data_IF_079288889199
#
_entry.id   IF_079288889199
#
_cell.length_a   1.000
_cell.length_b   1.000
_cell.length_c   1.000
_cell.angle_alpha   90.00
_cell.angle_beta   90.00
_cell.angle_gamma   90.00
#
_symmetry.space_group_name_H-M   'P 1'
#
loop_
_entity.id
_entity.type
_entity.pdbx_description
1 polymer ?
#
# COMPACT_ATOMS: atom_id res chain seq x y z
N UNK A 1 -83.97 -6.06 -5.35
CA UNK A 1 -83.77 -6.48 -6.97
C UNK A 1 -82.92 -5.72 -7.76
N UNK A 2 -81.40 -6.14 -7.17
CA UNK A 2 -80.12 -6.52 -8.64
C UNK A 2 -80.34 -5.55 -9.54
N UNK A 3 -79.47 -5.11 -9.79
CA UNK A 3 -78.93 -5.41 -11.03
C UNK A 3 -77.62 -4.24 -10.76
N UNK A 4 -76.24 -4.90 -10.28
CA UNK A 4 -74.75 -4.50 -10.46
C UNK A 4 -74.65 -4.10 -11.64
N UNK A 5 -73.53 -3.16 -11.83
CA UNK A 5 -73.09 -3.22 -13.32
C UNK A 5 -71.19 -2.81 -12.76
N UNK A 6 -70.51 -3.48 -12.69
CA UNK A 6 -69.20 -3.47 -12.08
C UNK A 6 -68.15 -2.64 -13.78
N UNK A 7 -67.85 -1.58 -13.48
CA UNK A 7 -66.97 -1.16 -14.41
C UNK A 7 -65.26 -1.24 -13.62
N UNK A 8 -64.34 -2.11 -14.22
CA UNK A 8 -63.38 -1.96 -13.49
C UNK A 8 -62.57 -0.54 -13.77
N UNK A 9 -62.39 0.03 -12.62
CA UNK A 9 -60.93 1.06 -12.82
C UNK A 9 -59.42 0.02 -12.87
N UNK A 10 -58.64 0.15 -13.45
CA UNK A 10 -57.39 -0.24 -13.56
C UNK A 10 -56.64 1.02 -12.73
N UNK A 11 -56.13 0.89 -11.47
CA UNK A 11 -55.15 1.39 -11.04
C UNK A 11 -53.84 1.23 -11.39
N UNK A 12 -53.08 1.62 -12.38
CA UNK A 12 -51.67 1.63 -12.66
C UNK A 12 -50.77 2.10 -11.09
N UNK A 13 -51.01 1.30 -10.60
CA UNK A 13 -49.52 1.70 -9.72
C UNK A 13 -48.10 1.91 -10.37
N UNK A 14 -48.06 2.93 -10.13
CA UNK A 14 -46.55 3.32 -10.58
C UNK A 14 -45.92 3.32 -9.46
N UNK A 15 -44.89 2.29 -9.19
CA UNK A 15 -44.25 1.93 -8.60
C UNK A 15 -42.49 2.81 -8.62
N UNK A 16 -42.38 3.93 -7.95
CA UNK A 16 -41.45 4.74 -7.96
C UNK A 16 -40.66 3.71 -6.69
N UNK A 17 -39.62 2.70 -7.27
CA UNK A 17 -38.64 2.38 -6.67
C UNK A 17 -37.80 3.31 -6.68
N UNK A 18 -37.86 3.75 -4.86
CA UNK A 18 -36.26 4.68 -4.45
C UNK A 18 -35.43 4.09 -4.69
N UNK A 19 -34.53 4.15 -5.03
CA UNK A 19 -33.00 3.08 -5.05
C UNK A 19 -32.85 3.59 -3.40
N UNK A 20 -32.50 2.53 -3.17
CA UNK A 20 -31.84 2.46 -1.82
C UNK A 20 -30.64 3.74 -2.14
N UNK A 21 -30.57 4.62 -0.92
CA UNK A 21 -29.12 5.22 -0.67
C UNK A 21 -28.16 4.13 -0.79
N UNK A 22 -27.09 4.28 -1.67
CA UNK A 22 -25.63 3.23 -1.83
C UNK A 22 -25.29 3.53 -0.34
N UNK A 23 -24.97 1.97 0.23
CA UNK A 23 -24.24 1.68 1.78
C UNK A 23 -23.22 3.05 1.47
N UNK A 24 -23.62 3.71 2.93
CA UNK A 24 -22.49 4.82 3.52
C UNK A 24 -21.21 3.59 3.34
N UNK A 25 -20.37 3.74 2.76
CA UNK A 25 -18.78 3.09 2.27
C UNK A 25 -18.42 2.03 4.05
N UNK A 26 -18.16 0.96 4.02
CA UNK A 26 -17.43 0.74 5.22
C UNK A 26 -16.34 1.46 5.07
N UNK A 27 -16.12 1.76 6.48
CA UNK A 27 -14.79 2.62 7.06
C UNK A 27 -14.15 1.46 7.30
N UNK A 28 -13.28 1.21 6.23
CA UNK A 28 -12.37 -0.01 6.58
C UNK A 28 -11.41 0.18 7.80
N UNK A 29 -10.74 -0.66 8.12
CA UNK A 29 -9.97 -0.69 9.40
C UNK A 29 -8.84 -0.33 8.74
N UNK A 30 -7.51 0.77 9.59
CA UNK A 30 -6.40 0.76 8.70
C UNK A 30 -5.58 0.09 9.35
N UNK A 31 -4.26 0.27 8.55
CA UNK A 31 -2.47 -0.63 9.64
C UNK A 31 -2.12 -0.64 8.78
N UNK A 32 -0.48 -0.32 9.29
CA UNK A 32 0.66 -0.21 9.02
C UNK A 32 1.93 -1.57 9.38
N UNK A 33 2.28 -2.58 8.39
CA UNK A 33 2.83 -3.44 8.58
C UNK A 33 4.30 -3.25 9.25
N UNK A 34 4.72 -4.55 9.91
CA UNK A 34 6.36 -4.23 10.90
C UNK A 34 6.63 -3.83 9.73
N UNK A 35 7.31 -4.09 8.58
CA UNK A 35 7.97 -3.41 7.34
C UNK A 35 7.81 -1.82 7.09
N UNK A 36 6.52 -1.55 7.19
CA UNK A 36 6.74 0.21 7.46
C UNK A 36 7.13 0.45 8.65
N UNK A 37 7.06 0.29 10.14
CA UNK A 37 7.29 1.23 11.09
C UNK A 37 8.72 0.76 11.31
N UNK A 38 9.33 -0.61 11.32
CA UNK A 38 10.53 -0.67 11.13
C UNK A 38 11.68 0.28 10.28
N UNK A 39 11.27 0.27 8.78
CA UNK A 39 11.36 1.36 8.06
C UNK A 39 11.44 3.35 8.14
N UNK A 40 10.45 3.54 9.16
CA UNK A 40 10.54 4.60 9.13
C UNK A 40 10.08 5.07 11.05
N UNK A 41 11.63 4.75 11.51
CA UNK A 41 11.60 5.17 12.73
C UNK A 41 11.46 6.98 13.39
N UNK A 42 11.51 7.68 12.45
CA UNK A 42 11.14 9.34 12.30
C UNK A 42 9.63 9.32 12.70
N UNK A 43 8.88 8.34 12.17
CA UNK A 43 7.49 8.74 12.41
C UNK A 43 6.77 7.96 14.04
N UNK A 44 7.56 7.48 14.75
CA UNK A 44 7.59 6.91 15.82
C UNK A 44 8.60 7.33 16.99
N UNK A 45 9.34 8.41 16.80
CA UNK A 45 10.52 8.49 17.61
C UNK A 45 10.21 9.34 18.58
N UNK A 46 9.40 10.46 19.05
CA UNK A 46 8.94 11.13 19.93
C UNK A 46 9.11 12.76 19.56
N UNK A 47 9.65 12.68 18.47
CA UNK A 47 10.33 14.20 18.03
C UNK A 47 9.72 14.72 16.44
N UNK A 48 9.72 16.05 15.79
CA UNK A 48 9.05 16.38 15.09
C UNK A 48 7.71 16.40 14.46
N UNK A 49 7.60 17.13 13.68
CA UNK A 49 6.15 17.25 13.29
C UNK A 49 5.87 15.95 12.30
N UNK A 50 6.79 15.12 12.22
CA UNK A 50 6.43 13.93 11.15
C UNK A 50 6.51 12.63 11.89
N UNK A 51 6.27 12.54 13.58
CA UNK A 51 6.11 11.67 14.10
C UNK A 51 4.42 11.55 14.24
N UNK A 52 3.69 10.27 14.18
CA UNK A 52 2.60 10.19 13.51
C UNK A 52 1.38 9.36 15.01
N UNK A 53 3.00 9.21 16.07
CA UNK A 53 2.36 8.38 17.09
C UNK A 53 2.41 9.45 18.36
N UNK A 54 1.29 9.28 19.25
CA UNK A 54 1.28 9.69 20.53
C UNK A 54 1.61 9.55 21.56
N UNK A 55 1.91 8.28 21.72
CA UNK A 55 2.66 7.70 23.43
C UNK A 55 3.42 6.63 23.11
N UNK A 56 2.83 5.73 21.90
CA UNK A 56 4.30 4.93 21.89
C UNK A 56 5.44 5.35 20.99
N UNK A 57 7.13 5.11 21.59
CA UNK A 57 8.26 5.09 20.79
C UNK A 57 8.35 4.37 21.16
N UNK A 58 9.44 4.20 19.55
CA UNK A 58 10.06 2.94 19.03
C UNK A 58 11.51 2.48 19.54
N UNK A 59 11.77 3.58 20.45
CA UNK A 59 13.06 3.37 21.38
C UNK A 59 12.40 2.94 22.91
N UNK A 60 11.03 2.21 22.95
CA UNK A 60 10.55 1.88 24.57
C UNK A 60 10.86 0.14 24.39
N UNK A 61 11.47 -0.17 25.68
CA UNK A 61 12.05 -1.19 25.60
C UNK A 61 10.49 -2.12 26.02
N UNK A 62 10.96 -3.54 25.03
CA UNK A 62 10.05 -4.26 24.76
C UNK A 62 8.90 -5.19 25.45
N UNK A 63 10.08 -5.29 26.45
CA UNK A 63 9.62 -6.73 27.30
C UNK A 63 9.01 -5.60 28.72
N UNK A 64 9.22 -4.58 28.72
CA UNK A 64 8.53 -3.66 30.09
C UNK A 64 7.45 -2.44 29.09
N UNK A 65 7.32 -2.39 27.68
CA UNK A 65 6.23 -2.16 27.18
C UNK A 65 4.94 -2.89 27.21
N UNK A 66 5.18 -4.05 26.90
CA UNK A 66 4.10 -5.05 26.81
C UNK A 66 3.79 -5.82 28.38
N UNK A 67 4.86 -5.15 29.54
CA UNK A 67 4.64 -5.85 31.09
C UNK A 67 5.23 -7.24 30.93
N UNK A 68 5.76 -7.58 29.94
CA UNK A 68 6.05 -9.21 29.99
C UNK A 68 7.49 -9.87 30.58
N UNK A 69 8.00 -10.91 30.69
CA UNK A 69 9.34 -11.43 30.92
C UNK A 69 9.95 -12.14 29.32
N UNK A 70 11.41 -12.38 29.86
CA UNK A 70 12.37 -12.83 28.89
C UNK A 70 11.77 -13.78 28.24
N UNK A 71 11.42 -14.81 29.24
CA UNK A 71 10.95 -16.28 28.86
C UNK A 71 9.73 -16.12 28.42
N UNK A 72 9.09 -15.62 28.41
CA UNK A 72 7.14 -14.95 27.67
C UNK A 72 7.58 -14.77 26.48
N UNK A 73 8.49 -13.65 26.18
CA UNK A 73 8.41 -12.95 24.77
C UNK A 73 9.39 -13.93 24.11
N UNK A 74 10.67 -14.28 24.46
CA UNK A 74 11.82 -14.93 24.24
C UNK A 74 12.79 -13.71 23.68
N UNK A 75 12.76 -12.66 23.90
CA UNK A 75 13.44 -11.19 23.56
C UNK A 75 14.46 -11.13 24.77
N UNK A 76 15.81 -11.15 24.42
CA UNK A 76 17.10 -10.21 25.53
C UNK A 76 16.50 -9.04 26.14
N UNK A 77 16.54 -8.68 27.22
CA UNK A 77 16.78 -7.23 27.83
C UNK A 77 16.67 -6.09 27.27
N UNK A 78 16.74 -5.21 27.07
CA UNK A 78 16.48 -4.00 26.67
C UNK A 78 16.50 -3.87 25.12
N UNK A 79 15.57 -5.13 24.37
CA UNK A 79 15.45 -5.00 23.10
C UNK A 79 14.15 -3.97 22.88
N UNK A 80 14.17 -3.43 21.98
CA UNK A 80 13.44 -2.09 21.81
C UNK A 80 12.52 -2.57 21.01
N UNK A 81 11.08 -1.71 20.81
CA UNK A 81 9.74 -2.03 19.88
C UNK A 81 10.44 -2.01 18.32
N UNK A 82 11.35 -0.98 18.27
CA UNK A 82 12.11 -0.74 16.96
C UNK A 82 12.85 -2.39 16.72
N UNK A 83 13.38 -2.80 17.50
CA UNK A 83 14.50 -4.38 16.87
C UNK A 83 13.51 -5.49 17.14
N UNK A 84 12.53 -5.30 18.14
CA UNK A 84 11.13 -6.14 17.86
C UNK A 84 10.69 -6.27 16.45
N UNK A 85 10.31 -4.91 16.04
CA UNK A 85 9.73 -5.05 14.75
C UNK A 85 10.57 -5.05 13.48
N UNK A 86 11.76 -5.37 13.72
CA UNK A 86 12.61 -6.20 12.65
C UNK A 86 12.88 -8.07 13.05
N UNK A 87 12.72 -8.14 13.85
CA UNK A 87 12.72 -9.57 14.08
C UNK A 87 13.12 -10.81 13.00
N UNK A 88 13.77 -11.77 12.88
CA UNK A 88 13.46 -12.73 11.60
C UNK A 88 13.24 -13.88 12.77
N UNK A 89 12.56 -14.82 11.80
CA UNK A 89 11.67 -15.98 12.56
C UNK A 89 10.09 -16.20 12.11
N UNK A 90 9.49 -17.33 13.10
CA UNK A 90 8.48 -17.62 13.17
C UNK A 90 7.70 -17.35 14.99
N UNK A 91 7.18 -18.17 15.26
CA UNK A 91 6.53 -18.16 16.38
C UNK A 91 6.08 -16.70 17.38
N UNK A 92 7.19 -16.91 18.52
CA UNK A 92 7.18 -15.43 19.23
C UNK A 92 7.62 -14.89 18.93
N UNK A 93 9.09 -14.49 18.11
CA UNK A 93 9.47 -13.78 17.23
C UNK A 93 8.61 -12.74 16.28
N UNK A 94 7.67 -13.47 15.56
CA UNK A 94 6.70 -12.97 14.27
C UNK A 94 5.45 -12.24 15.25
N UNK A 95 5.49 -12.66 16.45
CA UNK A 95 3.58 -12.54 17.55
C UNK A 95 4.70 -10.95 18.25
N UNK A 96 5.68 -10.71 18.45
CA UNK A 96 6.51 -9.59 19.16
C UNK A 96 6.81 -9.02 17.74
N UNK A 97 7.06 -8.94 16.51
CA UNK A 97 7.17 -7.99 15.33
C UNK A 97 6.12 -7.82 14.81
N UNK A 98 4.81 -8.54 15.05
CA UNK A 98 3.36 -7.84 14.61
C UNK A 98 3.07 -6.72 16.07
N UNK A 99 3.40 -7.12 17.14
CA UNK A 99 2.76 -6.61 18.25
C UNK A 99 3.31 -4.88 18.27
N UNK A 100 4.58 -4.97 18.06
CA UNK A 100 5.73 -4.00 17.93
C UNK A 100 4.77 -2.72 17.06
N UNK A 101 4.55 -3.71 15.55
CA UNK A 101 3.94 -2.59 14.31
C UNK A 101 2.44 -2.48 14.74
N UNK A 102 1.66 -3.69 15.69
CA UNK A 102 0.26 -3.12 16.15
C UNK A 102 0.08 -1.96 17.28
N UNK A 103 1.33 -1.97 17.92
CA UNK A 103 1.35 -0.78 19.12
C UNK A 103 1.78 0.31 18.41
N UNK A 104 2.15 0.58 17.28
CA UNK A 104 2.37 1.80 16.94
C UNK A 104 1.37 2.39 16.11
N UNK A 105 0.68 1.37 15.43
CA UNK A 105 -0.60 1.50 14.78
C UNK A 105 -1.59 2.15 15.39
N UNK A 106 -2.25 1.47 16.77
CA UNK A 106 -2.84 1.88 17.41
C UNK A 106 -3.01 2.92 18.18
N UNK A 107 -1.63 3.70 17.93
CA UNK A 107 -1.50 4.82 18.78
C UNK A 107 -1.01 5.92 17.79
N UNK A 108 -0.99 5.48 16.28
CA UNK A 108 -1.18 6.72 15.36
C UNK A 108 -2.29 7.30 14.78
N UNK A 109 -1.69 8.27 14.40
CA UNK A 109 -3.71 8.87 14.04
C UNK A 109 -4.66 8.00 13.08
N UNK A 110 -4.22 7.18 12.74
CA UNK A 110 -5.27 5.67 12.02
C UNK A 110 -6.22 5.13 12.94
N UNK A 111 -7.12 4.69 11.60
CA UNK A 111 -8.16 3.86 12.11
C UNK A 111 -8.13 2.44 12.12
N UNK A 112 -7.41 2.05 13.23
CA UNK A 112 -6.61 1.11 13.45
C UNK A 112 -7.63 0.18 14.59
N UNK A 113 -7.70 -1.00 13.83
CA UNK A 113 -8.95 -2.44 14.87
C UNK A 113 -8.87 -2.51 15.77
N UNK A 114 -7.55 -2.33 16.74
CA UNK A 114 -7.33 -2.85 17.84
C UNK A 114 -7.23 -1.48 18.61
N UNK A 115 -7.61 -1.34 19.77
CA UNK A 115 -7.25 0.27 20.38
C UNK A 115 -5.71 -0.53 21.39
N UNK A 116 -4.61 0.38 21.65
CA UNK A 116 -3.43 0.06 22.81
C UNK A 116 -3.45 -0.72 23.18
N UNK A 117 -4.53 -0.68 23.85
CA UNK A 117 -4.84 -1.25 25.47
C UNK A 117 -5.27 -2.95 24.74
N UNK A 118 -5.90 -2.81 23.43
CA UNK A 118 -6.66 -4.48 23.00
C UNK A 118 -5.29 -5.31 22.69
N UNK A 119 -4.28 -4.41 22.10
CA UNK A 119 -2.76 -4.67 21.28
C UNK A 119 -2.26 -5.19 22.33
N UNK A 120 -2.12 -5.20 23.68
CA UNK A 120 -1.45 -5.05 24.93
C UNK A 120 -1.86 -6.52 25.07
N UNK A 121 -3.30 -6.34 25.47
CA UNK A 121 -4.47 -7.27 26.22
C UNK A 121 -4.06 -8.93 25.16
N UNK A 122 -4.01 -8.76 23.79
CA UNK A 122 -3.65 -9.86 22.84
C UNK A 122 -2.20 -10.16 22.64
N UNK A 123 -1.21 -9.59 22.51
CA UNK A 123 0.03 -9.94 22.92
C UNK A 123 0.40 -10.32 24.39
N UNK A 124 -0.21 -9.73 25.51
CA UNK A 124 -0.29 -10.80 27.04
C UNK A 124 -1.09 -12.23 26.83
N UNK A 125 -2.40 -12.04 26.26
CA UNK A 125 -2.91 -13.76 26.39
C UNK A 125 -1.95 -14.24 25.27
N UNK A 126 -1.37 -14.06 24.21
CA UNK A 126 -1.12 -15.00 23.05
C UNK A 126 0.66 -15.37 23.58
N UNK A 127 1.31 -15.13 24.32
CA UNK A 127 2.36 -15.79 25.35
C UNK A 127 2.32 -15.98 26.90
N UNK A 128 0.74 -15.89 26.90
CA UNK A 128 0.58 -16.98 28.25
C UNK A 128 0.92 -15.89 29.70
N UNK A 129 1.19 -14.48 29.23
CA UNK A 129 1.07 -13.42 30.61
C UNK A 129 -0.41 -13.27 31.22
N UNK A 130 -0.86 -12.99 30.70
CA UNK A 130 -2.40 -13.32 31.16
C UNK A 130 -3.23 -14.37 30.81
N UNK A 131 -4.74 -14.81 31.44
CA UNK A 131 -5.58 -15.62 31.49
C UNK A 131 -6.57 -15.21 29.99
N UNK A 132 -6.22 -16.45 29.32
CA UNK A 132 -7.32 -15.93 27.88
C UNK A 132 -7.01 -17.08 27.11
N UNK A 133 -7.59 -17.33 25.68
CA UNK A 133 -7.27 -18.26 24.80
C UNK A 133 -6.64 -18.08 23.87
N UNK A 134 -6.01 -17.12 23.43
CA UNK A 134 -5.06 -17.36 22.29
C UNK A 134 -3.86 -17.64 22.77
N UNK A 135 -3.43 -18.16 21.47
CA UNK A 135 -1.60 -18.89 21.26
C UNK A 135 -1.30 -17.56 20.58
N UNK A 136 0.44 -18.16 20.68
CA UNK A 136 1.10 -17.08 20.38
C UNK A 136 0.42 -17.09 18.66
N UNK A 137 -0.11 -18.29 17.85
CA UNK A 137 -0.36 -18.06 16.16
C UNK A 137 -1.22 -17.29 16.34
N UNK A 138 -2.22 -17.79 17.32
CA UNK A 138 -3.66 -17.00 16.58
C UNK A 138 -3.48 -15.61 17.41
N UNK A 139 -3.00 -15.27 18.66
CA UNK A 139 -2.71 -13.93 18.97
C UNK A 139 -1.77 -12.90 17.59
N UNK A 140 -0.67 -13.61 16.89
CA UNK A 140 -0.13 -13.45 16.21
C UNK A 140 -0.94 -13.28 14.63
N UNK A 141 -1.54 -13.71 14.39
CA UNK A 141 -2.59 -13.69 13.30
C UNK A 141 -3.96 -12.54 12.83
N UNK A 142 -4.19 -12.45 14.76
CA UNK A 142 -5.03 -11.46 14.61
C UNK A 142 -4.35 -10.27 14.89
N UNK A 143 -3.14 -9.87 14.94
CA UNK A 143 -2.61 -8.82 14.83
C UNK A 143 -1.74 -8.35 13.56
N UNK A 144 -1.65 -8.91 12.79
CA UNK A 144 -1.11 -9.49 11.47
C UNK A 144 -2.24 -9.14 10.46
N UNK A 145 -3.32 -9.56 10.58
CA UNK A 145 -4.31 -9.23 9.72
C UNK A 145 -5.01 -7.60 9.77
N UNK A 146 -4.81 -6.97 11.03
CA UNK A 146 -4.85 -5.73 11.22
C UNK A 146 -3.82 -4.74 11.34
N UNK A 147 -2.75 -5.26 10.87
CA UNK A 147 -1.64 -4.86 10.16
C UNK A 147 -1.13 -4.56 8.77
N UNK A 148 -2.56 -5.09 8.41
CA UNK A 148 -2.52 -5.60 6.80
C UNK A 148 -3.38 -5.16 6.43
N UNK A 149 -4.41 -4.51 6.97
CA UNK A 149 -5.75 -3.64 6.58
C UNK A 149 -4.95 -2.32 5.85
N UNK A 150 -4.04 -1.92 5.29
CA UNK A 150 -4.14 -1.02 4.52
C UNK A 150 -3.30 -0.04 5.55
N UNK A 151 -1.98 0.73 4.98
CA UNK A 151 -0.98 1.90 5.79
C UNK A 151 -1.83 2.95 5.13
N UNK A 152 -2.61 3.88 5.63
CA UNK A 152 -2.81 5.64 5.12
C UNK A 152 -2.24 6.44 5.47
N UNK A 153 -1.04 6.32 6.28
CA UNK A 153 -0.25 6.88 6.54
C UNK A 153 0.93 6.44 5.53
N UNK A 154 0.83 7.30 4.39
CA UNK A 154 1.55 7.56 3.16
C UNK A 154 2.94 6.50 3.38
N UNK A 155 3.54 5.56 2.44
CA UNK A 155 4.95 5.72 2.18
C UNK A 155 6.09 6.97 2.13
N UNK A 156 5.12 7.86 2.73
CA UNK A 156 5.96 9.01 2.54
C UNK A 156 7.30 8.93 3.44
N UNK A 157 7.53 7.93 3.59
CA UNK A 157 9.34 7.44 3.24
C UNK A 157 9.52 8.67 2.41
N UNK A 158 10.70 9.81 2.96
CA UNK A 158 10.60 11.30 2.36
C UNK A 158 11.15 11.06 1.24
N UNK A 159 12.19 9.82 0.80
CA UNK A 159 12.76 9.22 -0.70
C UNK A 159 11.58 8.85 -1.34
N UNK A 160 10.48 8.48 -1.45
CA UNK A 160 9.70 8.22 -1.90
C UNK A 160 8.58 8.92 -2.25
N UNK A 161 7.80 9.67 -3.69
CA UNK A 161 7.05 11.03 -3.71
C UNK A 161 6.09 10.12 -4.44
N UNK A 162 4.50 9.71 -4.58
CA UNK A 162 3.74 9.17 -5.80
C UNK A 162 3.42 10.99 -6.23
N UNK A 163 3.77 10.79 -7.31
CA UNK A 163 2.81 11.75 -8.10
C UNK A 163 1.88 11.35 -9.43
N UNK A 164 2.11 12.20 -10.17
CA UNK A 164 1.02 12.10 -11.55
C UNK A 164 -0.24 10.97 -11.33
N UNK A 165 -0.99 11.33 -10.34
CA UNK A 165 -2.20 10.87 -10.38
C UNK A 165 -3.51 11.51 -11.44
N UNK A 166 -4.19 10.44 -11.76
CA UNK A 166 -5.41 10.72 -12.92
C UNK A 166 -6.69 11.66 -11.96
N UNK A 167 -6.73 12.62 -12.35
CA UNK A 167 -7.61 13.66 -12.23
C UNK A 167 -8.59 14.53 -13.26
N UNK A 168 -9.70 15.44 -12.70
CA UNK A 168 -9.90 16.44 -13.18
C UNK A 168 -9.22 17.65 -13.89
N UNK A 169 -9.52 16.97 -15.66
CA UNK A 169 -9.14 17.99 -16.31
C UNK A 169 -7.21 17.41 -16.65
N UNK A 170 -6.74 16.42 -16.39
CA UNK A 170 -5.53 16.46 -16.42
C UNK A 170 -5.74 14.44 -17.72
N UNK A 171 -6.46 14.19 -17.35
CA UNK A 171 -6.45 12.72 -18.26
C UNK A 171 -7.41 12.93 -19.66
N UNK A 172 -6.34 12.31 -20.95
CA UNK A 172 -6.55 12.37 -21.71
C UNK A 172 -7.92 12.11 -22.59
N UNK A 173 -8.41 10.93 -21.92
CA UNK A 173 -9.51 10.81 -22.30
C UNK A 173 -11.08 11.15 -21.35
N UNK A 174 -10.55 12.33 -20.94
CA UNK A 174 -11.44 13.04 -19.82
C UNK A 174 -11.98 11.76 -18.56
N UNK A 175 -11.64 10.93 -17.99
CA UNK A 175 -12.47 10.12 -17.33
C UNK A 175 -11.04 9.62 -16.10
N UNK A 176 -11.68 9.69 -14.72
CA UNK A 176 -10.75 9.71 -13.45
C UNK A 176 -11.68 9.35 -12.63
N UNK A 177 -11.25 8.67 -11.25
CA UNK A 177 -11.77 8.61 -10.69
C UNK A 177 -10.99 8.50 -8.91
N UNK A 178 -9.76 9.33 -9.26
CA UNK A 178 -8.54 9.21 -8.50
C UNK A 178 -8.40 7.79 -7.78
N UNK A 179 -6.95 8.18 -7.35
CA UNK A 179 -6.40 6.91 -6.77
C UNK A 179 -5.14 5.83 -7.47
N UNK A 180 -5.08 6.69 -8.65
CA UNK A 180 -4.29 5.89 -9.87
C UNK A 180 -4.17 6.96 -10.88
N UNK A 181 -3.32 6.27 -11.88
CA UNK A 181 -3.34 6.88 -13.24
C UNK A 181 -4.66 7.19 -13.84
N UNK A 182 -4.95 7.57 -15.16
CA UNK A 182 -5.98 7.61 -16.17
C UNK A 182 -7.04 6.50 -15.99
N UNK A 183 -8.25 6.16 -15.85
CA UNK A 183 -9.54 5.32 -16.23
C UNK A 183 -8.76 4.36 -17.29
N UNK A 184 -8.39 3.12 -17.28
CA UNK A 184 -8.57 1.84 -18.24
C UNK A 184 -10.04 1.62 -18.33
N UNK A 185 -10.37 0.95 -19.35
CA UNK A 185 -11.22 0.10 -20.06
C UNK A 185 -12.29 -0.51 -18.92
N UNK A 186 -11.69 -0.79 -17.49
CA UNK A 186 -11.79 -2.09 -16.61
C UNK A 186 -12.38 -0.62 -15.72
N UNK A 187 -12.54 0.35 -16.19
CA UNK A 187 -13.12 1.70 -15.01
C UNK A 187 -12.28 2.04 -13.54
N UNK A 188 -10.98 2.02 -13.51
CA UNK A 188 -10.01 1.65 -12.95
C UNK A 188 -9.08 2.51 -12.83
N UNK A 189 -8.09 2.79 -12.09
CA UNK A 189 -6.75 3.42 -12.65
C UNK A 189 -6.07 2.82 -11.97
N UNK A 190 -4.89 2.55 -13.04
CA UNK A 190 -3.86 1.56 -12.51
C UNK A 190 -2.72 2.30 -11.33
N UNK A 191 -2.38 1.96 -9.89
CA UNK A 191 -1.77 2.63 -8.47
C UNK A 191 -0.28 1.77 -8.64
N UNK A 192 0.37 2.56 -9.16
CA UNK A 192 1.95 1.92 -8.70
C UNK A 192 2.16 2.85 -7.31
N UNK A 193 2.38 2.03 -6.34
CA UNK A 193 3.28 2.57 -5.14
C UNK A 193 4.72 1.61 -5.10
N UNK A 194 5.26 1.67 -3.83
CA UNK A 194 6.62 1.04 -3.49
C UNK A 194 6.36 0.85 -1.98
N UNK A 195 6.92 -0.49 -1.56
CA UNK A 195 6.99 -1.16 -0.24
C UNK A 195 8.27 -1.44 -0.06
N UNK A 196 9.03 -1.49 1.14
CA UNK A 196 10.61 -1.87 1.43
C UNK A 196 11.09 -0.66 1.92
N UNK A 197 12.34 -0.68 1.28
CA UNK A 197 13.72 0.60 2.22
C UNK A 197 14.07 0.69 0.34
N UNK A 198 14.29 2.32 0.99
CA UNK A 198 14.86 2.79 -0.34
C UNK A 198 16.76 2.73 -0.57
N UNK A 199 17.03 1.89 0.22
CA UNK A 199 18.54 1.13 0.66
C UNK A 199 19.16 0.50 -0.44
N UNK A 200 19.81 1.02 -0.98
CA UNK A 200 20.77 0.28 -2.10
C UNK A 200 21.37 -1.01 -1.98
N UNK A 201 22.03 -1.04 -0.32
CA UNK A 201 22.37 -1.94 0.32
C UNK A 201 21.37 -3.15 0.87
N UNK A 202 20.60 -2.70 0.79
CA UNK A 202 19.17 -3.94 1.77
C UNK A 202 18.54 -4.40 0.29
N UNK A 203 18.57 -3.55 -0.73
CA UNK A 203 18.18 -3.87 -2.01
C UNK A 203 16.87 -4.65 -2.28
N UNK A 204 15.62 -4.11 -1.26
CA UNK A 204 14.37 -5.06 -0.94
C UNK A 204 13.14 -4.14 -0.44
N UNK A 205 13.42 -3.19 -1.79
CA UNK A 205 12.56 -2.44 -2.23
C UNK A 205 11.44 -3.45 -3.51
N UNK A 206 10.87 -3.16 -3.47
CA UNK A 206 9.24 -3.93 -4.45
C UNK A 206 7.92 -2.78 -4.68
N UNK A 207 8.24 -2.10 -6.04
CA UNK A 207 7.33 -1.59 -6.80
C UNK A 207 6.32 -2.93 -7.11
N UNK A 208 4.87 -2.33 -6.42
CA UNK A 208 4.04 -3.14 -6.78
C UNK A 208 2.78 -1.92 -7.73
N UNK A 209 2.46 -2.28 -9.24
CA UNK A 209 1.13 -1.88 -9.63
C UNK A 209 0.29 -2.59 -9.78
N UNK A 210 -0.97 -2.07 -8.67
CA UNK A 210 -2.46 -2.88 -8.54
C UNK A 210 -3.40 -2.15 -9.46
N UNK A 211 -4.87 -2.86 -9.55
CA UNK A 211 -5.89 -2.16 -10.74
C UNK A 211 -5.82 -2.07 -11.47
N UNK A 212 -5.06 -3.03 -12.58
CA UNK A 212 -4.69 -2.91 -14.22
C UNK A 212 -5.46 -4.31 -14.79
N UNK A 213 -6.09 -3.55 -15.39
CA UNK A 213 -6.47 -4.75 -16.30
C UNK A 213 -6.17 -6.38 -16.02
N UNK A 214 -7.00 -7.25 -15.93
CA UNK A 214 -6.31 -8.77 -15.40
C UNK A 214 -5.57 -9.24 -16.58
N UNK A 215 -4.69 -9.97 -16.50
CA UNK A 215 -4.00 -10.99 -17.54
C UNK A 215 -3.24 -10.06 -19.04
N UNK A 216 -3.22 -9.02 -18.34
CA UNK A 216 -2.96 -7.83 -19.61
C UNK A 216 -1.40 -7.43 -19.65
N UNK A 217 -0.64 -7.45 -20.54
CA UNK A 217 0.69 -6.86 -20.65
C UNK A 217 1.24 -5.77 -20.09
N UNK A 218 2.24 -5.92 -19.23
CA UNK A 218 2.25 -4.58 -18.46
C UNK A 218 3.96 -4.49 -18.29
N UNK A 219 4.29 -3.35 -18.18
CA UNK A 219 5.89 -2.98 -18.07
C UNK A 219 6.13 -2.12 -17.08
N UNK A 220 6.71 -2.25 -16.02
CA UNK A 220 7.29 -1.05 -15.06
C UNK A 220 8.69 -0.19 -15.93
N UNK A 221 8.74 0.82 -15.67
CA UNK A 221 10.01 1.61 -16.76
C UNK A 221 10.50 2.72 -15.49
N UNK A 222 11.85 3.04 -15.82
CA UNK A 222 11.91 4.11 -14.95
C UNK A 222 13.04 5.14 -15.86
N UNK A 223 13.31 6.25 -14.76
CA UNK A 223 13.80 7.60 -15.75
C UNK A 223 14.71 8.46 -14.95
N UNK A 224 15.21 9.40 -15.38
CA UNK A 224 15.77 10.37 -14.53
C UNK A 224 15.17 11.59 -14.13
N UNK A 225 13.51 12.29 -14.98
CA UNK A 225 13.00 13.09 -14.34
C UNK A 225 12.24 12.78 -14.39
N UNK A 226 10.97 13.38 -13.59
CA UNK A 226 9.73 13.56 -13.68
C UNK A 226 9.25 14.12 -15.70
N UNK A 227 7.89 13.64 -15.90
CA UNK A 227 7.25 13.94 -16.96
C UNK A 227 5.88 14.58 -16.18
N UNK A 228 5.07 15.12 -17.58
CA UNK A 228 3.27 15.06 -17.36
C UNK A 228 3.15 15.25 -19.24
N UNK A 229 3.27 14.14 -19.96
CA UNK A 229 2.68 14.48 -21.36
C UNK A 229 1.37 13.40 -21.31
N UNK A 230 0.58 14.03 -22.21
CA UNK A 230 -0.56 13.07 -22.89
C UNK A 230 0.35 12.33 -23.57
N UNK A 231 -0.25 10.27 -22.83
CA UNK A 231 0.60 9.42 -23.69
C UNK A 231 -0.48 8.46 -23.56
N UNK A 232 -0.93 7.97 -25.06
CA UNK A 232 -2.79 6.63 -24.95
C UNK A 232 -3.31 7.44 -24.54
N UNK A 233 -3.76 6.68 -23.71
CA UNK A 233 -5.29 6.64 -22.93
C UNK A 233 -4.93 7.31 -21.68
N UNK A 234 -3.17 7.70 -21.28
CA UNK A 234 -3.32 7.49 -19.95
C UNK A 234 -2.08 9.46 -20.50
N UNK A 235 -1.34 9.28 -19.33
CA UNK A 235 -0.09 10.18 -19.07
C UNK A 235 1.37 9.78 -18.70
N UNK A 236 2.48 10.07 -19.47
CA UNK A 236 3.68 9.74 -19.80
C UNK A 236 4.38 10.51 -18.75
N UNK A 237 4.68 10.57 -17.53
CA UNK A 237 5.48 10.90 -16.18
C UNK A 237 7.00 11.08 -16.02
N UNK A 238 6.93 10.02 -16.62
CA UNK A 238 8.35 9.55 -16.59
C UNK A 238 9.32 9.75 -17.83
N UNK A 239 10.48 10.60 -17.48
CA UNK A 239 11.15 11.48 -18.40
C UNK A 239 13.11 11.19 -18.40
N UNK A 240 13.44 11.30 -19.49
CA UNK A 240 14.93 10.86 -19.51
C UNK A 240 15.43 12.27 -20.54
N UNK A 241 15.34 13.50 -20.51
CA UNK A 241 16.11 14.30 -21.62
C UNK A 241 17.28 13.94 -21.99
N UNK A 242 17.64 13.85 -22.86
CA UNK A 242 19.09 13.22 -23.71
C UNK A 242 19.82 11.85 -23.21
N UNK A 243 18.71 11.06 -22.81
CA UNK A 243 18.92 9.67 -22.49
C UNK A 243 17.66 8.74 -22.58
N UNK A 244 17.67 7.35 -22.75
CA UNK A 244 16.94 6.82 -22.73
C UNK A 244 15.81 6.21 -21.26
N UNK A 245 14.63 5.77 -21.56
CA UNK A 245 13.62 5.06 -20.77
C UNK A 245 13.97 3.52 -20.80
N UNK A 246 14.61 3.74 -19.49
CA UNK A 246 15.03 2.37 -18.95
C UNK A 246 13.62 1.24 -18.60
N UNK A 247 13.59 -0.16 -19.39
CA UNK A 247 12.49 -0.75 -19.17
C UNK A 247 13.33 -1.93 -18.70
N UNK A 248 12.12 -2.55 -17.98
CA UNK A 248 12.62 -3.84 -16.77
C UNK A 248 12.21 -4.51 -17.65
N UNK A 249 13.35 -6.31 -17.72
CA UNK A 249 13.01 -7.13 -18.62
C UNK A 249 12.71 -8.41 -17.21
N UNK A 250 11.82 -9.34 -17.86
CA UNK A 250 10.98 -9.42 -18.39
C UNK A 250 9.56 -8.40 -18.33
N UNK A 251 9.00 -8.35 -19.42
CA UNK A 251 7.50 -7.53 -19.45
C UNK A 251 6.66 -8.83 -18.85
N UNK A 252 6.16 -7.99 -17.92
CA UNK A 252 4.63 -9.43 -17.30
C UNK A 252 3.17 -9.12 -17.79
N UNK A 253 2.80 -10.29 -17.57
CA UNK A 253 1.19 -9.71 -17.45
C UNK A 253 0.42 -9.71 -15.97
N UNK A 254 0.01 -8.84 -15.89
CA UNK A 254 -1.22 -8.20 -14.29
C UNK A 254 -1.55 -10.07 -14.17
N UNK A 255 -1.50 -10.28 -12.78
CA UNK A 255 -2.18 -11.38 -12.18
C UNK A 255 -3.66 -11.17 -13.34
N UNK A 256 -4.86 -12.54 -12.16
CA UNK A 256 -5.94 -12.30 -12.62
C UNK A 256 -6.76 -11.07 -11.56
N UNK A 257 -5.65 -11.01 -10.32
CA UNK A 257 -6.72 -9.80 -9.65
C UNK A 257 -5.76 -7.93 -9.71
N UNK A 258 -5.80 -7.96 -11.44
CA UNK A 258 -4.93 -7.21 -11.90
C UNK A 258 -3.57 -6.48 -10.82
N UNK A 259 -2.50 -7.41 -10.83
CA UNK A 259 -1.52 -6.30 -9.65
C UNK A 259 -0.10 -6.98 -10.66
N UNK A 260 0.97 -6.66 -11.22
CA UNK A 260 2.44 -6.48 -10.80
C UNK A 260 3.37 -5.95 -9.88
N UNK A 261 4.32 -6.98 -9.83
CA UNK A 261 5.44 -6.53 -8.88
C UNK A 261 6.83 -6.97 -9.51
N UNK A 262 7.78 -5.52 -9.53
CA UNK A 262 8.89 -5.63 -9.46
C UNK A 262 9.82 -4.97 -8.13
N UNK A 263 11.02 -6.23 -8.18
CA UNK A 263 11.67 -6.40 -6.70
C UNK A 263 11.42 -7.55 -6.02
N UNK A 264 11.83 -7.78 -4.73
CA UNK A 264 13.00 -7.17 -4.22
C UNK A 264 14.24 -7.28 -5.76
N UNK A 265 15.22 -6.47 -5.27
CA UNK A 265 16.70 -6.61 -6.07
C UNK A 265 16.21 -5.89 -7.36
N UNK A 266 15.41 -4.18 -7.12
CA UNK A 266 15.75 -3.76 -8.19
C UNK A 266 17.07 -2.89 -8.36
N UNK A 267 17.91 -2.61 -7.43
CA UNK A 267 19.23 -1.91 -7.49
C UNK A 267 19.85 -2.77 -8.26
N UNK A 268 20.29 -4.09 -7.87
CA UNK A 268 20.82 -5.49 -8.90
C UNK A 268 19.96 -5.45 -10.11
N UNK A 269 18.81 -5.48 -10.39
CA UNK A 269 18.09 -5.08 -11.64
C UNK A 269 18.79 -4.28 -13.00
N UNK A 270 19.02 -3.26 -12.12
CA UNK A 270 19.31 -1.76 -12.90
C UNK A 270 20.46 -1.81 -13.60
N UNK A 271 21.83 -3.04 -13.18
CA UNK A 271 23.22 -3.00 -13.75
C UNK A 271 23.02 -3.52 -15.14
N UNK A 272 21.51 -3.93 -15.46
CA UNK A 272 21.57 -4.08 -17.03
C UNK A 272 21.35 -2.81 -17.73
N UNK A 273 21.54 -1.83 -17.21
CA UNK A 273 20.73 -0.35 -17.72
C UNK A 273 22.76 0.23 -17.89
N UNK A 274 23.56 -0.37 -17.15
CA UNK A 274 24.97 0.09 -16.81
C UNK A 274 25.45 1.17 -17.65
N UNK A 275 25.33 0.04 -18.85
CA UNK A 275 26.29 0.40 -19.89
C UNK A 275 25.53 1.96 -20.66
N UNK A 276 24.16 2.22 -20.21
CA UNK A 276 23.68 3.57 -20.81
C UNK A 276 23.14 4.53 -19.56
N UNK A 277 23.95 4.28 -18.38
CA UNK A 277 23.89 5.14 -17.09
C UNK A 277 22.28 4.93 -16.33
N UNK A 278 21.99 3.39 -16.69
CA UNK A 278 20.70 3.47 -15.82
C UNK A 278 20.77 2.78 -14.92
N UNK A 279 21.98 2.46 -13.82
CA UNK A 279 22.21 1.78 -13.05
C UNK A 279 21.55 2.48 -11.46
N UNK A 280 21.00 2.07 -10.38
CA UNK A 280 20.75 2.89 -9.40
C UNK A 280 22.17 2.74 -8.06
N UNK A 281 22.06 3.85 -7.97
CA UNK A 281 23.08 3.85 -6.92
C UNK A 281 22.96 4.88 -5.77
N UNK A 282 23.80 4.50 -4.63
CA UNK A 282 23.28 5.61 -3.50
C UNK A 282 23.44 7.07 -3.63
N UNK A 283 22.19 7.62 -3.23
CA UNK A 283 22.47 9.19 -3.27
C UNK A 283 21.71 9.42 -4.94
N UNK A 284 21.38 8.31 -5.76
CA UNK A 284 20.92 8.49 -6.70
C UNK A 284 19.09 8.55 -6.92
N UNK A 285 18.27 9.93 -7.57
CA UNK A 285 16.96 9.51 -7.54
C UNK A 285 16.95 9.32 -8.85
N UNK A 286 15.56 8.35 -9.01
CA UNK A 286 14.65 7.70 -10.02
C UNK A 286 13.38 7.57 -9.85
N UNK A 287 12.54 8.06 -11.36
CA UNK A 287 11.72 7.94 -11.37
C UNK A 287 10.84 6.65 -11.88
N UNK A 288 9.75 6.18 -11.37
CA UNK A 288 9.37 4.65 -12.34
C UNK A 288 7.57 5.54 -12.63
N UNK A 289 7.45 4.15 -13.67
CA UNK A 289 6.13 4.10 -14.18
C UNK A 289 5.58 2.98 -14.40
N UNK A 290 4.25 2.74 -14.69
CA UNK A 290 3.84 1.16 -15.57
C UNK A 290 3.06 1.89 -16.49
N UNK A 291 3.92 0.92 -17.62
CA UNK A 291 2.83 0.87 -18.61
C UNK A 291 2.18 -0.29 -18.89
N UNK A 292 1.16 -0.35 -19.41
CA UNK A 292 -0.02 -1.50 -19.75
C UNK A 292 -0.55 -1.47 -20.83
N UNK A 293 -1.20 -2.57 -21.39
CA UNK A 293 -2.09 -2.91 -22.27
C UNK A 293 -3.84 -2.37 -22.25
N UNK A 294 -3.97 -1.67 -23.25
CA UNK A 294 -5.83 -0.91 -22.67
C UNK A 294 -6.32 -0.72 -23.75
N UNK A 295 -7.43 -2.12 -24.26
CA UNK A 295 -8.46 -1.48 -25.46
C UNK A 295 -9.51 -0.80 -24.86
N UNK A 296 -9.73 0.75 -24.09
CA UNK A 296 -10.58 1.09 -23.95
C UNK A 296 -11.72 2.11 -25.20
N UNK A 297 -12.69 1.20 -25.66
CA UNK A 297 -13.47 1.86 -26.73
C UNK A 297 -13.82 3.39 -26.61
N UNK A 298 -13.66 3.85 -25.20
CA UNK A 298 -13.98 5.32 -25.07
C UNK A 298 -12.81 6.38 -25.66
N UNK A 299 -11.74 5.44 -25.60
CA UNK A 299 -10.61 6.42 -26.29
C UNK A 299 -9.36 6.13 -27.08
N UNK A 300 -8.76 6.63 -27.88
CA UNK A 300 -8.30 6.04 -29.11
C UNK A 300 -6.95 5.44 -28.99
N UNK A 301 -6.36 5.07 -28.12
CA UNK A 301 -4.86 3.88 -27.58
C UNK A 301 -5.44 2.92 -27.60
N UNK A 302 -4.40 1.85 -27.68
CA UNK A 302 -4.27 0.81 -27.30
C UNK A 302 -3.33 0.14 -25.78
N UNK A 303 -3.27 1.40 -25.00
CA UNK A 303 -2.62 1.24 -23.71
C UNK A 303 -2.68 2.38 -22.88
N UNK A 304 -2.05 2.35 -21.81
CA UNK A 304 -2.81 2.84 -20.56
C UNK A 304 -1.29 3.48 -19.68
N UNK A 305 -0.96 3.98 -18.63
CA UNK A 305 -0.17 4.25 -17.66
C UNK A 305 -0.74 4.36 -16.25
N UNK A 306 -0.12 3.53 -15.36
CA UNK A 306 -0.37 4.20 -13.74
C UNK A 306 -0.24 5.59 -13.63
N UNK A 307 -0.25 5.90 -12.25
CA UNK A 307 0.46 6.78 -11.72
C UNK A 307 2.00 6.54 -11.74
N UNK A 308 2.58 7.63 -11.30
CA UNK A 308 4.23 7.65 -11.01
C UNK A 308 4.83 7.55 -9.69
N UNK A 309 6.15 7.32 -9.76
CA UNK A 309 7.16 7.56 -7.94
C UNK A 309 7.93 7.76 -8.35
N UNK A 310 8.85 9.28 -7.50
CA UNK A 310 9.88 9.51 -7.62
C UNK A 310 10.46 8.56 -6.13
N UNK A 311 11.85 8.04 -6.13
CA UNK A 311 12.02 7.10 -5.54
C UNK A 311 14.00 7.77 -5.19
N UNK A 312 14.17 8.49 -4.42
CA UNK A 312 15.62 8.79 -3.88
C UNK A 312 16.30 7.86 -3.27
N UNK A 313 17.19 7.19 -3.73
CA UNK A 313 18.23 6.02 -3.36
C UNK A 313 19.08 6.24 -2.14
N UNK A 314 18.76 5.91 -0.77
CA UNK A 314 20.11 5.60 0.06
C UNK A 314 21.05 4.75 0.41
N UNK A 315 22.16 4.63 0.96
CA UNK A 315 23.10 3.55 0.90
C UNK A 315 22.64 2.40 1.49
#
# INVERSE_FOLDING_TARGET
>A
MKYLSTALLSAVAASYAFAAPAPLGEVGFEGCTPGYWKNHPERWDGTGGDDFTITVQHQAEFNMFFGVTKEQSGLPYGTTLLEAADTGGGGLAALARHAAAAAASSDATINYLYTLAEVIAIYRDGVGADPGTLDVEEAKNALEAANQAGCPLGNDDPDITPYCFGDEGNCPCGDFLGGGGCLHSGGQGALLSAIGSTSVAADDLVLTTTQLPPNTYSMTFMGLQGGNTPFGNGRLCVSSPGSKLFRYKPAQNSTPTGTIQLGPGIAALSLDFQQWGGNITPGSTWYFQTYFRDINPNCNANFNLSNAVRIDFVP
#
